data_IF_472213568277
#
_entry.id   IF_472213568277
#
_cell.length_a   1.000
_cell.length_b   1.000
_cell.length_c   1.000
_cell.angle_alpha   90.00
_cell.angle_beta   90.00
_cell.angle_gamma   90.00
#
_symmetry.space_group_name_H-M   'P 1'
#
loop_
_entity.id
_entity.type
_entity.pdbx_description
1 polymer ?
#
# COMPACT_ATOMS: atom_id res chain seq x y z
N UNK A 1 -2.59 24.15 0.79
CA UNK A 1 -1.90 24.10 1.81
C UNK A 1 -0.99 23.06 1.56
N UNK A 2 0.00 23.23 2.20
CA UNK A 2 0.93 21.77 2.16
C UNK A 2 0.46 20.16 2.28
N UNK A 3 0.60 19.59 1.94
CA UNK A 3 0.29 18.02 2.56
C UNK A 3 0.85 17.51 3.51
N UNK A 4 0.11 17.17 4.41
CA UNK A 4 0.57 16.38 5.30
C UNK A 4 1.63 15.42 5.87
N UNK A 5 2.77 15.28 6.33
CA UNK A 5 3.75 14.07 6.23
C UNK A 5 3.70 13.29 7.25
N UNK A 6 4.19 12.21 7.48
CA UNK A 6 5.05 11.80 8.62
C UNK A 6 6.07 12.18 9.16
N UNK A 7 6.07 11.89 10.58
CA UNK A 7 6.89 12.63 11.43
C UNK A 7 8.32 12.24 11.21
N UNK A 8 8.70 11.41 10.06
CA UNK A 8 10.08 12.01 9.59
C UNK A 8 9.87 12.61 8.49
N UNK A 9 9.14 12.85 7.99
CA UNK A 9 8.89 13.74 6.69
C UNK A 9 8.64 12.98 5.29
N UNK A 10 8.26 11.66 5.44
CA UNK A 10 7.87 10.83 4.43
C UNK A 10 6.43 11.02 4.13
N UNK A 11 5.88 10.43 2.99
CA UNK A 11 4.34 10.97 2.91
C UNK A 11 3.47 9.76 2.40
N UNK A 12 3.80 8.58 2.96
CA UNK A 12 3.03 7.73 3.51
C UNK A 12 3.34 6.88 4.60
N UNK A 13 2.58 5.83 5.46
CA UNK A 13 3.12 5.06 6.38
C UNK A 13 3.08 3.81 6.02
N UNK A 14 2.64 2.92 4.53
CA UNK A 14 2.40 2.07 4.63
C UNK A 14 3.61 1.15 3.30
N UNK A 15 4.51 2.44 3.19
CA UNK A 15 5.35 2.01 1.65
C UNK A 15 6.01 0.60 2.83
N UNK A 16 6.88 0.16 3.87
CA UNK A 16 7.81 -0.62 4.21
C UNK A 16 7.02 -2.16 4.00
N UNK A 17 5.41 -2.03 4.34
CA UNK A 17 4.31 -2.96 4.93
C UNK A 17 4.13 -3.89 4.06
N UNK A 18 3.75 -2.36 2.84
CA UNK A 18 3.32 -3.04 1.25
C UNK A 18 4.70 -4.25 0.51
N UNK A 19 5.76 -3.71 0.97
CA UNK A 19 7.27 -4.49 0.42
C UNK A 19 7.02 -5.37 0.95
N UNK A 20 6.41 -5.79 2.26
CA UNK A 20 6.83 -7.29 3.37
C UNK A 20 5.47 -8.26 3.09
N UNK A 21 4.07 -7.50 2.59
CA UNK A 21 3.55 -8.02 2.50
C UNK A 21 3.44 -8.80 1.04
N UNK A 22 3.86 -7.96 -0.16
CA UNK A 22 4.02 -8.45 -1.49
C UNK A 22 4.86 -9.49 -1.39
N UNK A 23 6.10 -9.43 -0.60
CA UNK A 23 6.89 -10.28 -0.76
C UNK A 23 6.55 -11.94 0.27
N UNK A 24 5.32 -11.38 1.14
CA UNK A 24 5.04 -12.70 1.82
C UNK A 24 4.37 -13.69 1.18
N UNK A 25 3.19 -12.77 0.28
CA UNK A 25 3.06 -13.30 -0.70
C UNK A 25 3.19 -13.78 -2.39
N UNK A 26 4.77 -13.63 -2.31
CA UNK A 26 5.67 -14.06 -3.56
C UNK A 26 5.10 -13.19 -5.02
N UNK A 27 5.05 -11.99 -4.75
CA UNK A 27 4.19 -11.06 -5.61
C UNK A 27 5.20 -10.08 -6.20
N UNK A 28 5.54 -10.28 -7.76
CA UNK A 28 6.14 -9.17 -7.96
C UNK A 28 5.48 -7.65 -7.94
N UNK A 29 5.96 -6.21 -8.35
CA UNK A 29 5.28 -5.03 -8.58
C UNK A 29 4.14 -5.62 -9.48
N UNK A 30 4.40 -6.11 -10.48
CA UNK A 30 3.69 -5.84 -11.55
C UNK A 30 2.44 -7.16 -11.41
N UNK A 31 2.90 -8.40 -10.65
CA UNK A 31 1.69 -8.98 -10.01
C UNK A 31 0.36 -8.34 -9.27
N UNK A 32 0.92 -7.89 -8.22
CA UNK A 32 0.03 -6.74 -7.33
C UNK A 32 -0.95 -5.59 -8.65
N UNK A 33 0.05 -5.22 -9.29
CA UNK A 33 -0.69 -3.79 -10.46
C UNK A 33 -2.30 -4.88 -10.68
N UNK A 34 -1.29 -6.17 -11.42
CA UNK A 34 -2.53 -6.93 -12.31
C UNK A 34 -3.63 -7.17 -11.21
N UNK A 35 -3.58 -7.58 -10.08
CA UNK A 35 -4.52 -8.32 -9.33
C UNK A 35 -5.31 -7.42 -8.57
N UNK A 36 -5.14 -6.06 -8.65
CA UNK A 36 -5.46 -4.90 -8.35
C UNK A 36 -6.18 -4.62 -9.20
N UNK A 37 -6.16 -4.08 -10.56
CA UNK A 37 -6.46 -3.80 -11.50
C UNK A 37 -7.88 -5.20 -11.81
N UNK A 38 -7.41 -6.57 -11.92
CA UNK A 38 -8.85 -7.43 -11.97
C UNK A 38 -10.21 -7.19 -10.90
N UNK A 39 -9.52 -6.15 -9.79
CA UNK A 39 -10.56 -6.05 -8.61
C UNK A 39 -11.26 -4.50 -8.82
N UNK A 40 -10.78 -4.44 -9.91
CA UNK A 40 -11.41 -2.96 -10.03
C UNK A 40 -10.83 -1.58 -10.23
N UNK A 41 -9.58 -1.84 -9.31
CA UNK A 41 -8.72 -0.66 -9.06
C UNK A 41 -7.69 -0.25 -9.99
N UNK A 42 -8.11 1.21 -10.35
CA UNK A 42 -6.74 1.64 -11.46
C UNK A 42 -5.39 1.76 -10.65
N UNK A 43 -4.93 0.71 -10.50
CA UNK A 43 -3.59 1.11 -9.66
C UNK A 43 -2.71 0.22 -10.39
N UNK A 44 -1.74 1.20 -11.54
CA UNK A 44 -0.68 0.55 -11.96
C UNK A 44 1.15 0.21 -11.41
N UNK A 45 1.63 -0.64 -12.13
CA UNK A 45 3.06 -0.78 -11.20
C UNK A 45 3.58 0.95 -11.25
N UNK A 46 3.69 1.74 -11.65
CA UNK A 46 4.55 2.79 -11.48
C UNK A 46 3.74 3.73 -10.08
N UNK A 47 2.39 3.19 -10.21
CA UNK A 47 1.52 3.65 -8.70
C UNK A 47 2.28 3.07 -7.43
N UNK A 48 2.54 1.58 -7.62
CA UNK A 48 2.90 0.43 -6.79
C UNK A 48 4.75 1.40 -6.02
N UNK A 49 5.22 1.52 -7.33
CA UNK A 49 6.52 1.69 -7.00
C UNK A 49 6.84 2.93 -6.48
N UNK A 50 5.79 4.43 -6.44
CA UNK A 50 5.91 5.38 -5.89
C UNK A 50 5.43 5.14 -4.42
N UNK A 51 4.83 4.02 -4.03
CA UNK A 51 4.56 4.25 -2.82
C UNK A 51 5.54 3.22 -2.08
N UNK A 52 6.20 2.26 -2.68
CA UNK A 52 7.00 1.41 -1.99
C UNK A 52 8.28 2.60 -1.86
N UNK A 53 8.63 3.09 -2.89
CA UNK A 53 10.18 4.27 -2.48
C UNK A 53 9.38 5.57 -1.82
N UNK A 54 8.01 5.50 -1.29
CA UNK A 54 7.62 6.80 -0.27
C UNK A 54 7.65 8.25 -0.87
N UNK A 55 7.40 8.00 -2.22
CA UNK A 55 7.44 9.18 -3.30
C UNK A 55 6.41 10.03 -3.39
N UNK A 56 4.86 8.98 -3.08
CA UNK A 56 3.76 9.72 -3.07
C UNK A 56 2.83 9.75 -2.23
N UNK A 57 1.72 10.14 -1.66
CA UNK A 57 0.62 10.53 -0.74
C UNK A 57 0.00 8.87 -1.48
N UNK A 58 -0.73 8.42 -0.34
CA UNK A 58 -1.73 7.13 -0.39
C UNK A 58 -3.23 7.54 -0.26
N UNK A 59 -4.09 7.77 -1.20
CA UNK A 59 -5.44 8.00 -1.04
C UNK A 59 -6.27 6.99 -0.54
N UNK A 60 -7.20 7.47 0.31
CA UNK A 60 -8.34 5.94 1.14
C UNK A 60 -8.49 4.92 -0.31
N UNK A 61 -9.02 5.46 -0.89
CA UNK A 61 -8.78 4.71 -2.19
C UNK A 61 -8.09 3.60 -2.44
N UNK A 62 -7.26 3.54 -2.57
CA UNK A 62 -5.47 2.40 -2.39
C UNK A 62 -5.15 2.00 -1.22
N UNK A 63 -5.72 2.88 -0.08
CA UNK A 63 -5.44 2.41 0.92
C UNK A 63 -6.88 1.07 1.14
N UNK A 64 -7.71 1.54 0.97
CA UNK A 64 -8.91 0.52 0.33
C UNK A 64 -8.45 -1.10 -0.30
N UNK A 65 -7.99 -0.48 -1.79
CA UNK A 65 -7.78 -1.31 -2.84
C UNK A 65 -6.51 -2.42 -1.89
N UNK A 66 -5.37 -2.29 -1.34
CA UNK A 66 -4.10 -3.03 -0.47
C UNK A 66 -4.79 -3.47 0.57
N UNK A 67 -5.58 -2.95 1.49
CA UNK A 67 -6.15 -3.69 2.63
C UNK A 67 -6.96 -5.21 1.81
N UNK A 68 -8.02 -4.81 0.81
CA UNK A 68 -9.05 -6.22 0.14
C UNK A 68 -7.62 -7.18 -0.64
N UNK A 69 -6.85 -6.59 -1.45
CA UNK A 69 -5.98 -7.54 -2.13
C UNK A 69 -5.12 -8.44 -1.03
N UNK A 70 -4.84 -7.67 0.33
CA UNK A 70 -3.77 -8.26 0.82
C UNK A 70 -4.56 -9.20 2.26
N UNK A 71 -6.08 -8.78 2.43
CA UNK A 71 -6.84 -9.37 3.07
C UNK A 71 -6.37 -8.98 4.43
N UNK A 72 -5.77 -7.53 5.17
CA UNK A 72 -5.35 -7.03 6.23
C UNK A 72 -6.17 -5.81 6.15
N UNK A 73 -6.02 -5.82 8.01
CA UNK A 73 -6.71 -4.28 8.38
C UNK A 73 -6.03 -3.33 7.83
N UNK A 74 -6.33 -1.76 8.07
CA UNK A 74 -6.00 -0.84 8.06
C UNK A 74 -4.86 -0.34 9.36
N UNK A 75 -5.55 -0.85 10.55
CA UNK A 75 -4.67 -0.79 11.57
C UNK A 75 -2.96 -1.68 11.33
N UNK A 76 -3.45 -2.67 10.42
CA UNK A 76 -2.15 -3.19 10.52
C UNK A 76 -1.29 -2.43 9.39
N UNK A 77 -1.91 -1.85 8.32
CA UNK A 77 -1.16 -1.40 7.44
C UNK A 77 -0.38 0.01 7.66
N UNK A 78 -1.54 1.00 8.85
CA UNK A 78 -1.32 1.59 9.44
C UNK A 78 -0.07 2.18 9.87
N UNK A 79 -0.86 0.95 11.25
CA UNK A 79 0.14 1.14 12.46
C UNK A 79 0.78 0.47 12.76
N UNK A 80 1.10 -0.88 11.92
CA UNK A 80 1.45 -2.51 11.75
C UNK A 80 0.68 -3.21 12.81
N UNK A 81 0.03 -2.72 13.52
CA UNK A 81 -0.55 -3.75 14.36
C UNK A 81 -1.10 -4.78 13.87
N UNK A 82 -0.93 -6.37 14.07
CA UNK A 82 -1.05 -7.33 13.65
C UNK A 82 -2.03 -7.64 13.63
N UNK A 83 -2.65 -8.24 12.47
CA UNK A 83 -4.22 -8.68 12.64
C UNK A 83 -4.86 -9.94 13.63
N UNK A 84 -5.24 -9.97 14.23
CA UNK A 84 -6.28 -10.92 15.06
C UNK A 84 -7.00 -11.33 14.14
N UNK A 85 -6.54 -12.78 13.62
CA UNK A 85 -7.89 -13.46 13.32
C UNK A 85 -8.05 -14.57 14.23
#
# INVERSE_FOLDING_TARGET
MPKPRTSTGEKNLISKRIIKLREKHNMSQRLLAYQLQLNGYDMDKNVITRIETNKRYVTDVELKALSEIFHVSYDYLIDGKEDEI
#
